data_IF_861490562700
#
_entry.id   IF_861490562700
#
_cell.length_a   1.000
_cell.length_b   1.000
_cell.length_c   1.000
_cell.angle_alpha   90.00
_cell.angle_beta   90.00
_cell.angle_gamma   90.00
#
_symmetry.space_group_name_H-M   'P 1'
#
loop_
_entity.id
_entity.type
_entity.pdbx_description
1 polymer ?
#
# COMPACT_ATOMS: atom_id res chain seq x y z
N UNK A 1 -40.02 48.78 50.78
CA UNK A 1 -39.82 47.13 50.16
C UNK A 1 -39.06 47.37 49.08
N UNK A 2 -38.02 47.40 48.45
CA UNK A 2 -37.04 47.59 47.58
C UNK A 2 -37.10 46.10 46.44
N UNK A 3 -37.80 46.48 45.49
CA UNK A 3 -37.57 45.22 44.51
C UNK A 3 -36.53 44.84 44.17
N UNK A 4 -35.46 43.57 44.59
CA UNK A 4 -34.50 43.50 43.82
C UNK A 4 -34.74 42.78 42.22
N UNK A 5 -34.10 42.89 41.44
CA UNK A 5 -33.88 43.14 40.09
C UNK A 5 -32.79 41.93 40.02
N UNK A 6 -33.04 40.89 39.67
CA UNK A 6 -31.78 39.48 40.08
C UNK A 6 -32.15 39.59 38.26
N UNK A 7 -30.96 39.98 37.89
CA UNK A 7 -30.53 39.88 35.93
C UNK A 7 -29.91 38.51 36.03
N UNK A 8 -30.00 37.45 35.60
CA UNK A 8 -29.86 36.02 35.05
C UNK A 8 -28.98 36.65 33.91
N UNK A 9 -27.84 36.44 34.03
CA UNK A 9 -26.75 36.24 32.79
C UNK A 9 -26.57 34.56 32.39
N UNK A 10 -27.76 34.65 31.07
CA UNK A 10 -26.98 33.10 30.00
C UNK A 10 -25.36 33.20 30.10
N UNK A 11 -24.44 32.76 30.54
CA UNK A 11 -23.44 32.57 30.03
C UNK A 11 -23.33 31.14 29.18
N UNK A 12 -23.98 31.43 27.91
CA UNK A 12 -23.50 30.13 26.80
C UNK A 12 -22.18 30.13 26.59
N UNK A 13 -22.00 28.83 26.99
CA UNK A 13 -20.58 28.31 26.80
C UNK A 13 -20.55 27.86 25.51
N UNK A 14 -19.66 28.55 24.85
CA UNK A 14 -19.08 27.62 23.23
C UNK A 14 -18.52 26.69 23.89
N UNK A 15 -19.13 25.25 24.15
CA UNK A 15 -18.12 24.07 23.95
C UNK A 15 -18.09 23.83 22.81
N UNK A 16 -16.72 24.41 22.34
CA UNK A 16 -16.32 24.01 21.07
C UNK A 16 -15.87 22.07 21.34
N UNK A 17 -17.22 21.56 20.95
CA UNK A 17 -17.04 20.23 20.72
C UNK A 17 -15.74 19.55 19.43
N UNK A 18 -15.32 19.57 20.14
CA UNK A 18 -13.22 18.61 19.62
C UNK A 18 -14.19 17.30 19.80
N UNK A 19 -14.84 17.29 18.63
CA UNK A 19 -15.04 15.35 18.39
C UNK A 19 -13.74 14.84 18.14
N UNK A 20 -12.68 14.25 18.46
CA UNK A 20 -12.18 13.54 18.36
C UNK A 20 -12.42 13.24 16.76
N UNK A 21 -11.90 13.38 15.78
CA UNK A 21 -11.38 12.85 14.04
C UNK A 21 -11.52 11.29 14.80
N UNK A 22 -12.97 10.36 14.72
CA UNK A 22 -12.51 9.10 14.79
C UNK A 22 -12.26 8.58 13.62
N UNK A 23 -10.55 8.15 13.81
CA UNK A 23 -9.87 7.60 12.43
C UNK A 23 -10.70 6.57 12.55
N UNK A 24 -11.59 6.73 11.21
CA UNK A 24 -12.38 5.60 10.84
C UNK A 24 -11.84 3.85 10.27
N UNK A 25 -10.47 3.99 10.32
CA UNK A 25 -10.46 2.98 10.41
C UNK A 25 -11.23 1.50 10.97
N UNK A 26 -10.97 0.23 10.38
CA UNK A 26 -11.96 -1.01 10.99
C UNK A 26 -11.69 -2.19 10.43
N UNK A 27 -12.42 -3.05 11.11
CA UNK A 27 -12.69 -3.20 12.59
C UNK A 27 -11.84 -3.41 13.94
N UNK A 28 -11.70 -3.01 15.10
CA UNK A 28 -11.13 -3.24 15.89
C UNK A 28 -10.42 -4.65 16.06
N UNK A 29 -9.23 -4.37 16.40
CA UNK A 29 -8.29 -5.49 16.14
C UNK A 29 -7.18 -5.50 16.68
N UNK A 30 -6.40 -7.00 16.86
CA UNK A 30 -5.07 -6.82 17.38
C UNK A 30 -4.08 -6.43 16.40
N UNK A 31 -3.22 -5.49 17.20
CA UNK A 31 -2.30 -4.49 16.20
C UNK A 31 -0.49 -5.51 16.37
N UNK A 32 -0.22 -5.61 15.93
CA UNK A 32 1.57 -6.09 15.78
C UNK A 32 1.84 -5.23 15.40
N UNK A 33 3.76 -5.54 15.24
CA UNK A 33 4.48 -4.77 14.61
C UNK A 33 5.45 -4.69 13.89
N UNK A 34 6.61 -4.51 13.42
CA UNK A 34 7.45 -4.84 12.41
C UNK A 34 8.35 -5.68 12.58
N UNK A 35 8.70 -5.89 14.43
CA UNK A 35 9.69 -6.69 14.72
C UNK A 35 8.58 -8.31 15.32
N UNK A 36 7.31 -7.95 15.68
CA UNK A 36 6.34 -9.16 16.39
C UNK A 36 5.36 -9.02 14.98
N UNK A 37 5.17 -9.89 14.28
CA UNK A 37 4.16 -9.77 13.29
C UNK A 37 3.49 -11.04 13.71
N UNK A 38 2.10 -10.81 12.82
CA UNK A 38 0.72 -11.85 12.93
C UNK A 38 1.45 -13.66 13.11
N UNK A 39 0.96 -13.85 13.91
CA UNK A 39 1.03 -15.47 13.47
C UNK A 39 -0.12 -16.24 12.70
N UNK A 40 -1.32 -15.45 12.07
CA UNK A 40 -1.90 -16.18 11.20
C UNK A 40 -1.99 -14.75 10.16
N UNK A 41 -2.95 -15.07 9.09
CA UNK A 41 -3.31 -13.98 7.94
C UNK A 41 -3.75 -13.04 8.96
N UNK A 42 -3.66 -11.70 8.72
CA UNK A 42 -4.48 -10.39 8.83
C UNK A 42 -3.78 -9.19 7.94
N UNK A 43 -4.68 -8.35 7.61
CA UNK A 43 -4.43 -7.33 6.87
C UNK A 43 -4.22 -6.10 7.47
N UNK A 44 -3.25 -5.24 7.10
CA UNK A 44 -3.08 -4.33 7.77
C UNK A 44 -3.25 -3.51 8.91
N UNK A 45 -2.29 -4.26 9.63
CA UNK A 45 -2.37 -4.64 11.88
C UNK A 45 -1.32 -4.45 12.10
N UNK A 46 -0.41 -3.94 11.35
CA UNK A 46 1.20 -3.12 12.06
C UNK A 46 1.19 -1.84 12.27
N UNK A 47 1.64 -1.58 13.29
CA UNK A 47 1.22 -0.01 13.95
C UNK A 47 2.68 0.66 14.03
N UNK A 48 3.75 0.52 13.41
CA UNK A 48 5.17 0.84 13.72
C UNK A 48 5.83 0.66 12.39
N UNK A 49 4.97 0.18 11.15
CA UNK A 49 5.90 0.48 9.93
C UNK A 49 6.64 1.86 9.84
N UNK A 50 8.03 1.46 9.55
CA UNK A 50 8.96 2.42 9.55
C UNK A 50 8.65 3.67 8.33
N UNK A 51 7.57 3.17 7.06
CA UNK A 51 7.57 3.95 5.87
C UNK A 51 5.89 4.38 5.97
N UNK A 52 5.25 3.46 6.39
CA UNK A 52 3.91 3.57 6.27
C UNK A 52 3.27 4.52 7.67
N UNK A 53 4.01 4.16 8.57
CA UNK A 53 3.30 4.60 9.99
C UNK A 53 2.55 3.37 10.24
N UNK A 54 1.08 3.24 10.90
CA UNK A 54 0.19 2.90 11.23
C UNK A 54 -0.48 1.92 9.93
N UNK A 55 -0.46 1.02 9.27
CA UNK A 55 -0.79 0.43 8.33
C UNK A 55 -2.38 0.29 8.34
N UNK A 56 -3.25 0.47 9.39
CA UNK A 56 -4.42 0.65 9.48
C UNK A 56 -5.21 1.81 8.54
N UNK A 57 -4.25 3.09 8.65
CA UNK A 57 -4.45 4.06 7.90
C UNK A 57 -4.00 3.69 5.96
N UNK A 58 -4.87 3.21 5.45
CA UNK A 58 -4.32 2.60 3.97
C UNK A 58 -4.74 3.30 2.72
N UNK A 59 -5.81 4.02 3.06
CA UNK A 59 -6.24 4.45 2.16
C UNK A 59 -6.25 5.97 2.30
N UNK A 60 -5.35 6.37 0.76
CA UNK A 60 -5.18 7.76 0.83
C UNK A 60 -5.18 8.53 -0.48
N UNK A 61 -5.52 9.97 -0.36
CA UNK A 61 -5.60 10.19 -1.87
C UNK A 61 -4.70 11.05 -2.02
N UNK A 62 -4.51 11.53 -3.06
CA UNK A 62 -3.50 12.74 -3.83
C UNK A 62 -4.00 13.16 -5.23
N UNK A 63 -4.25 15.30 -5.60
CA UNK A 63 -3.94 15.31 -6.55
C UNK A 63 -2.76 14.56 -7.47
N UNK A 64 -3.14 14.49 -8.33
CA UNK A 64 -2.19 13.63 -9.50
C UNK A 64 -0.76 14.24 -9.48
N UNK A 65 0.67 13.59 -9.16
CA UNK A 65 2.04 14.01 -8.69
C UNK A 65 1.78 14.48 -7.46
N UNK A 66 1.01 15.01 -6.73
CA UNK A 66 0.67 15.58 -5.44
C UNK A 66 1.57 14.23 -4.43
N UNK A 67 1.18 14.98 -3.28
CA UNK A 67 1.55 14.19 -1.37
C UNK A 67 0.03 13.63 -1.27
N UNK A 68 0.20 12.42 -0.61
CA UNK A 68 -0.86 11.64 -0.18
C UNK A 68 -1.17 12.34 1.31
N UNK A 69 -2.73 12.91 0.99
CA UNK A 69 -3.21 12.97 2.58
C UNK A 69 -4.16 12.07 2.73
N UNK A 70 -5.07 12.12 3.91
CA UNK A 70 -6.14 11.28 4.23
C UNK A 70 -7.76 12.22 4.11
N UNK A 71 -7.63 13.60 4.14
CA UNK A 71 -8.34 14.55 3.69
C UNK A 71 -7.52 15.40 2.27
N UNK A 72 -8.59 15.74 1.80
CA UNK A 72 -8.49 16.82 0.40
C UNK A 72 -9.72 17.52 0.08
N UNK A 73 -9.13 19.05 -0.34
CA UNK A 73 -10.37 19.71 -1.39
C UNK A 73 -10.02 19.37 -2.92
N UNK A 74 -11.63 18.99 -3.50
CA UNK A 74 -11.52 19.05 -4.19
C UNK A 74 -11.78 20.25 -5.45
N UNK A 75 -11.42 20.62 -6.35
CA UNK A 75 -11.54 21.46 -7.32
C UNK A 75 -12.34 20.92 -8.82
N UNK A 76 -12.43 22.18 -9.70
CA UNK A 76 -12.96 22.04 -10.81
C UNK A 76 -11.99 21.36 -11.89
N UNK A 77 -12.18 20.08 -12.68
CA UNK A 77 -11.19 20.14 -13.88
C UNK A 77 -9.65 18.71 -13.46
N UNK A 78 -9.84 18.68 -11.74
CA UNK A 78 -8.31 18.37 -11.32
C UNK A 78 -8.77 16.54 -11.28
N UNK A 79 -7.52 15.74 -11.27
CA UNK A 79 -8.09 14.05 -10.98
C UNK A 79 -7.18 13.97 -9.97
N UNK A 80 -7.56 12.95 -9.37
CA UNK A 80 -7.18 12.58 -7.99
C UNK A 80 -6.96 11.24 -7.87
N UNK A 81 -5.67 10.79 -7.41
CA UNK A 81 -5.35 9.23 -7.33
C UNK A 81 -5.76 8.80 -6.13
N UNK A 82 -6.62 7.65 -5.90
CA UNK A 82 -6.72 6.66 -4.59
C UNK A 82 -5.90 5.71 -4.46
N UNK A 83 -5.09 5.51 -3.48
CA UNK A 83 -4.08 4.45 -3.06
C UNK A 83 -4.72 3.67 -1.94
N UNK A 84 -4.38 2.49 -2.30
CA UNK A 84 -5.24 1.61 -1.19
C UNK A 84 -4.11 0.41 -0.94
N UNK A 85 -3.47 0.60 0.18
CA UNK A 85 -2.53 -0.09 0.69
C UNK A 85 -2.43 -1.82 0.77
N UNK A 86 -2.65 -2.61 0.94
CA UNK A 86 -2.18 -3.90 1.26
C UNK A 86 -0.92 -4.50 1.46
N UNK A 87 -1.07 -5.46 2.80
CA UNK A 87 -0.26 -6.06 3.82
C UNK A 87 -0.79 -6.98 4.10
N UNK A 88 -0.45 -8.22 3.83
CA UNK A 88 -0.41 -8.96 4.93
C UNK A 88 0.33 -9.85 6.20
N UNK A 89 0.06 -9.38 7.25
CA UNK A 89 0.97 -9.31 8.36
C UNK A 89 1.93 -9.80 9.14
N UNK A 90 1.25 -11.38 8.67
CA UNK A 90 1.61 -12.73 9.44
C UNK A 90 3.01 -12.47 8.71
N UNK A 91 3.59 -13.01 10.03
CA UNK A 91 5.32 -13.90 9.67
C UNK A 91 5.44 -14.66 8.68
N UNK A 92 6.93 -14.71 8.28
CA UNK A 92 6.49 -15.44 6.75
C UNK A 92 7.04 -16.77 7.07
N UNK A 93 7.35 -16.97 8.07
CA UNK A 93 7.31 -18.72 8.94
C UNK A 93 6.21 -19.66 8.81
N UNK A 94 5.03 -18.51 8.89
CA UNK A 94 3.75 -19.24 9.31
C UNK A 94 3.27 -19.77 7.67
N UNK A 95 3.79 -19.10 6.59
CA UNK A 95 3.45 -19.40 4.94
C UNK A 95 3.61 -21.12 4.94
N UNK A 96 4.90 -21.63 5.59
CA UNK A 96 5.03 -23.08 5.64
C UNK A 96 3.83 -23.79 6.14
N UNK A 97 3.14 -23.58 6.90
CA UNK A 97 1.91 -24.11 7.65
C UNK A 97 0.58 -23.95 7.14
N UNK A 98 0.73 -22.85 6.32
CA UNK A 98 -0.08 -22.23 5.41
C UNK A 98 -1.04 -21.07 6.07
N UNK A 99 -0.70 -21.28 7.26
CA UNK A 99 -1.89 -20.08 8.83
C UNK A 99 -1.39 -18.81 8.57
N UNK A 100 -0.66 -18.50 7.87
CA UNK A 100 0.04 -16.94 7.40
C UNK A 100 -0.16 -16.89 5.42
N UNK A 101 -1.15 -17.53 5.00
CA UNK A 101 -1.61 -17.27 3.76
C UNK A 101 -3.11 -16.96 3.51
N UNK A 102 -3.08 -16.04 3.41
CA UNK A 102 -4.70 -14.88 2.49
C UNK A 102 -5.08 -15.59 1.56
N UNK A 103 -6.45 -16.47 1.68
CA UNK A 103 -6.88 -16.89 0.11
C UNK A 103 -8.01 -15.74 -0.08
N UNK A 104 -8.77 -15.96 -1.30
CA UNK A 104 -9.73 -15.01 -1.83
C UNK A 104 -9.96 -14.12 -1.59
N UNK A 105 -8.40 -13.56 -1.56
CA UNK A 105 -8.11 -11.63 -1.12
C UNK A 105 -8.86 -10.76 -2.21
N UNK A 106 -9.54 -10.11 -1.86
CA UNK A 106 -10.11 -8.79 -2.79
C UNK A 106 -10.02 -7.59 -1.96
N UNK A 107 -10.10 -6.45 -2.56
CA UNK A 107 -10.26 -5.34 -2.50
C UNK A 107 -11.51 -4.65 -3.61
N UNK A 108 -12.12 -3.90 -2.30
CA UNK A 108 -13.36 -3.30 -2.65
C UNK A 108 -13.39 -1.96 -2.80
N UNK A 109 -13.69 -0.68 -3.62
CA UNK A 109 -13.61 0.45 -2.85
C UNK A 109 -15.25 1.20 -3.49
N UNK A 110 -15.39 2.39 -2.91
CA UNK A 110 -16.84 2.93 -3.16
C UNK A 110 -15.98 4.74 -2.83
N UNK A 111 -16.61 5.33 -4.07
CA UNK A 111 -16.62 7.13 -4.06
C UNK A 111 -18.15 7.07 -4.77
N UNK A 112 -18.14 8.60 -3.85
CA UNK A 112 -19.41 9.52 -3.83
C UNK A 112 -19.17 10.11 -5.44
N UNK A 113 -20.45 9.77 -6.48
CA UNK A 113 -20.64 10.51 -8.04
C UNK A 113 -20.64 11.74 -7.86
N UNK A 114 -20.99 12.80 -6.95
CA UNK A 114 -20.78 13.95 -6.71
C UNK A 114 -21.04 14.58 -5.17
N UNK A 115 -20.68 15.77 -5.05
CA UNK A 115 -20.08 16.44 -3.67
C UNK A 115 -20.73 18.39 -3.77
N UNK A 116 -21.46 18.50 -2.81
CA UNK A 116 -22.17 20.07 -2.78
C UNK A 116 -21.11 20.71 -2.32
N UNK A 117 -21.67 22.15 -1.91
CA UNK A 117 -19.99 22.97 -1.87
C UNK A 117 -20.32 22.92 -0.27
N UNK A 118 -19.18 22.89 0.38
CA UNK A 118 -19.22 22.60 2.01
C UNK A 118 -19.45 21.19 2.87
N UNK A 119 -20.03 20.44 1.44
CA UNK A 119 -20.26 19.10 2.18
C UNK A 119 -18.92 18.34 2.12
N UNK A 120 -18.54 16.99 3.28
CA UNK A 120 -18.05 16.53 3.17
C UNK A 120 -17.98 15.17 2.90
N UNK A 121 -17.62 14.52 2.21
CA UNK A 121 -17.82 13.14 1.77
C UNK A 121 -16.41 11.99 2.13
N UNK A 122 -17.05 10.57 2.22
CA UNK A 122 -15.95 9.70 1.97
C UNK A 122 -15.98 8.72 1.39
N UNK A 123 -14.00 8.48 1.25
CA UNK A 123 -14.06 7.41 -0.54
C UNK A 123 -13.50 6.36 0.54
N UNK A 124 -14.10 4.99 0.46
CA UNK A 124 -13.74 4.27 1.25
C UNK A 124 -13.28 2.83 0.54
N UNK A 125 -12.35 1.79 1.59
CA UNK A 125 -11.98 1.12 0.39
C UNK A 125 -11.84 -0.14 1.60
N UNK A 126 -12.50 -1.58 1.26
CA UNK A 126 -12.20 -2.79 2.21
C UNK A 126 -11.01 -4.20 1.44
N UNK A 127 -10.42 -4.77 2.41
CA UNK A 127 -9.95 -5.25 2.01
C UNK A 127 -10.69 -6.87 2.48
N UNK A 128 -10.81 -7.94 1.77
CA UNK A 128 -11.39 -9.26 2.32
C UNK A 128 -10.67 -10.74 2.31
N UNK A 129 -10.80 -11.09 2.66
CA UNK A 129 -10.17 -12.39 3.04
C UNK A 129 -11.08 -13.40 3.42
N UNK A 130 -11.15 -15.15 3.04
CA UNK A 130 -11.40 -15.99 3.65
C UNK A 130 -10.84 -16.94 4.91
N UNK A 131 -9.65 -16.53 4.93
CA UNK A 131 -8.46 -17.04 6.00
C UNK A 131 -7.95 -15.77 6.61
N UNK A 132 -8.13 -14.56 6.51
CA UNK A 132 -7.76 -13.72 7.07
C UNK A 132 -8.70 -13.48 8.60
N UNK A 133 -7.93 -13.09 9.60
CA UNK A 133 -8.71 -12.36 11.15
C UNK A 133 -8.08 -11.30 11.17
N UNK A 134 -9.03 -10.26 11.35
CA UNK A 134 -10.58 -10.34 10.87
C UNK A 134 -10.87 -10.23 9.17
N UNK A 135 -11.87 -11.18 8.79
CA UNK A 135 -11.97 -11.51 7.56
C UNK A 135 -12.03 -10.02 6.75
N UNK A 136 -12.60 -9.27 7.37
CA UNK A 136 -12.30 -7.80 6.61
C UNK A 136 -11.69 -6.44 7.39
N UNK A 137 -11.40 -6.00 6.89
CA UNK A 137 -10.48 -4.32 7.29
C UNK A 137 -11.39 -3.41 6.58
N UNK A 138 -11.17 -2.53 6.96
CA UNK A 138 -11.36 -1.33 6.15
C UNK A 138 -11.18 0.14 6.23
N UNK A 139 -10.77 1.11 5.72
CA UNK A 139 -10.34 2.28 6.04
C UNK A 139 -10.82 3.45 4.76
N UNK A 140 -10.68 4.92 5.34
CA UNK A 140 -11.25 5.82 4.66
C UNK A 140 -10.71 6.74 4.38
N UNK A 141 -10.97 8.43 3.67
CA UNK A 141 -10.15 8.86 3.13
C UNK A 141 -11.52 10.46 3.09
N UNK A 142 -11.31 11.35 3.16
CA UNK A 142 -12.38 12.45 3.38
C UNK A 142 -11.75 13.74 1.77
N UNK A 143 -12.74 14.09 1.89
CA UNK A 143 -13.24 14.79 0.37
C UNK A 143 -14.12 15.93 0.84
N UNK A 144 -13.61 17.18 0.60
CA UNK A 144 -14.54 18.45 0.73
C UNK A 144 -14.31 18.88 -0.55
N UNK A 145 -15.54 20.28 -0.99
CA UNK A 145 -15.20 20.88 -1.98
C UNK A 145 -16.07 22.33 -1.75
N UNK A 146 -15.49 23.21 -2.40
CA UNK A 146 -16.15 24.99 -2.13
C UNK A 146 -17.06 24.81 -3.30
N UNK A 147 -17.16 24.14 -4.12
CA UNK A 147 -18.81 24.70 -4.95
C UNK A 147 -18.76 23.09 -5.42
N UNK A 148 -20.60 23.14 -5.99
CA UNK A 148 -21.03 21.71 -6.58
C UNK A 148 -19.61 21.10 -7.71
N UNK A 149 -19.74 19.77 -7.46
CA UNK A 149 -18.83 19.01 -8.33
C UNK A 149 -19.42 17.68 -8.61
N UNK A 150 -19.27 17.06 -10.07
CA UNK A 150 -19.63 15.86 -10.15
C UNK A 150 -18.25 14.99 -10.03
N UNK A 151 -18.58 13.74 -9.75
CA UNK A 151 -16.92 12.84 -9.18
C UNK A 151 -17.27 11.68 -10.75
N UNK A 152 -15.97 11.40 -11.57
CA UNK A 152 -15.98 10.45 -12.26
C UNK A 152 -15.12 9.53 -12.43
N UNK A 153 -15.11 7.96 -12.32
CA UNK A 153 -13.95 7.15 -12.36
C UNK A 153 -13.20 7.55 -13.88
N UNK A 154 -11.61 7.53 -13.97
CA UNK A 154 -11.01 8.07 -15.16
C UNK A 154 -10.90 5.89 -15.73
N UNK A 155 -11.50 5.76 -16.60
CA UNK A 155 -11.63 4.54 -16.94
C UNK A 155 -10.17 4.35 -16.73
N UNK A 156 -10.09 2.68 -16.82
CA UNK A 156 -8.80 1.83 -17.08
C UNK A 156 -7.56 2.44 -16.27
N UNK A 157 -8.27 2.75 -15.10
CA UNK A 157 -7.25 3.30 -14.19
C UNK A 157 -7.01 2.85 -12.52
N UNK A 158 -7.44 1.50 -12.54
CA UNK A 158 -7.11 0.82 -11.47
C UNK A 158 -6.20 -0.11 -11.93
N UNK A 159 -5.39 -0.08 -11.39
CA UNK A 159 -4.27 -1.32 -11.01
C UNK A 159 -3.50 -1.53 -10.10
N UNK A 160 -3.20 -2.49 -9.92
CA UNK A 160 -2.03 -3.20 -8.81
C UNK A 160 -0.83 -2.79 -8.93
N UNK A 161 -0.06 -3.09 -8.03
CA UNK A 161 1.30 -2.54 -7.95
C UNK A 161 1.85 -3.47 -6.61
N UNK A 162 2.96 -4.19 -7.05
CA UNK A 162 3.78 -5.14 -6.24
C UNK A 162 5.13 -5.29 -6.47
N UNK A 163 5.92 -5.87 -6.14
CA UNK A 163 7.17 -6.57 -6.54
C UNK A 163 7.34 -7.62 -7.06
N UNK A 164 6.20 -8.43 -7.64
CA UNK A 164 5.87 -9.40 -7.94
C UNK A 164 5.28 -8.99 -9.57
N UNK A 165 5.01 -10.37 -10.13
CA UNK A 165 4.32 -10.48 -12.05
C UNK A 165 3.45 -9.40 -11.50
N UNK A 166 2.60 -9.42 -10.63
CA UNK A 166 0.69 -8.28 -11.11
C UNK A 166 1.02 -7.08 -11.26
N UNK A 167 2.60 -6.53 -11.09
CA UNK A 167 2.71 -5.26 -11.00
C UNK A 167 2.71 -4.38 -12.24
N UNK A 168 1.75 -3.33 -12.27
CA UNK A 168 1.46 -2.46 -13.11
C UNK A 168 0.05 -3.52 -13.92
N UNK A 169 -0.52 -4.21 -13.73
CA UNK A 169 -1.42 -4.99 -14.23
C UNK A 169 -3.10 -4.40 -13.89
N UNK A 170 -3.53 -3.81 -14.78
CA UNK A 170 -4.71 -3.33 -14.53
C UNK A 170 -6.02 -4.07 -13.91
N UNK A 171 -6.73 -3.77 -12.82
CA UNK A 171 -8.29 -4.63 -12.03
C UNK A 171 -9.15 -4.68 -12.68
N UNK A 172 -9.95 -5.16 -13.01
CA UNK A 172 -11.45 -5.11 -13.29
C UNK A 172 -12.24 -4.32 -12.68
N UNK A 173 -13.28 -3.61 -13.21
CA UNK A 173 -14.29 -2.55 -12.75
C UNK A 173 -15.32 -3.09 -11.71
N UNK A 174 -15.26 -4.50 -11.17
CA UNK A 174 -15.78 -5.14 -10.35
C UNK A 174 -15.21 -4.59 -8.77
N UNK A 175 -13.78 -3.71 -8.84
CA UNK A 175 -13.50 -3.36 -7.80
C UNK A 175 -14.58 -2.49 -7.58
N UNK A 176 -15.32 -1.60 -7.97
CA UNK A 176 -16.24 -0.52 -7.61
C UNK A 176 -17.40 -1.36 -6.76
N UNK A 177 -17.37 -2.71 -6.99
CA UNK A 177 -18.83 -3.69 -6.94
C UNK A 177 -18.97 -4.48 -5.13
N UNK A 178 -19.51 -4.77 -4.72
CA UNK A 178 -19.65 -5.71 -3.30
C UNK A 178 -18.96 -6.85 -3.91
N UNK A 179 -18.73 -7.67 -5.45
CA UNK A 179 -18.09 -8.87 -6.01
C UNK A 179 -15.94 -8.51 -5.58
N UNK A 180 -15.93 -7.22 -5.45
CA UNK A 180 -14.56 -6.96 -5.54
C UNK A 180 -13.35 -7.21 -6.60
N UNK A 181 -12.74 -6.62 -6.52
CA UNK A 181 -11.58 -7.30 -7.36
C UNK A 181 -10.72 -8.14 -7.12
N UNK A 182 -10.10 -9.34 -7.14
CA UNK A 182 -9.11 -10.09 -6.74
C UNK A 182 -7.94 -9.31 -6.75
N UNK A 183 -7.28 -9.25 -5.78
CA UNK A 183 -5.50 -9.34 -5.86
C UNK A 183 -4.75 -10.48 -5.62
N UNK A 184 -3.06 -10.71 -5.59
CA UNK A 184 -2.52 -11.55 -5.48
C UNK A 184 -1.05 -10.84 -5.42
N UNK A 185 -0.12 -12.13 -6.05
CA UNK A 185 1.34 -11.81 -5.62
C UNK A 185 1.63 -11.99 -7.24
N UNK A 186 1.49 -13.47 -7.69
CA UNK A 186 2.08 -13.43 -9.10
C UNK A 186 0.83 -13.21 -10.08
N UNK A 187 -0.52 -13.92 -9.74
CA UNK A 187 -2.06 -14.17 -10.24
C UNK A 187 -2.45 -13.32 -9.63
N UNK A 188 -3.55 -12.90 -10.15
CA UNK A 188 -5.09 -11.72 -9.51
C UNK A 188 -6.20 -13.26 -9.14
N UNK A 189 -5.43 -13.94 -8.46
CA UNK A 189 -5.82 -15.50 -7.89
C UNK A 189 -6.55 -15.16 -6.25
N UNK A 190 -6.45 -14.02 -5.79
CA UNK A 190 -6.56 -13.67 -4.16
C UNK A 190 -5.45 -14.56 -3.05
N UNK A 191 -4.61 -15.03 -3.50
CA UNK A 191 -3.55 -15.36 -2.90
C UNK A 191 -2.35 -14.43 -2.58
N UNK A 192 -2.24 -14.34 -1.02
CA UNK A 192 -1.11 -13.06 -0.23
C UNK A 192 -0.40 -13.80 0.64
N UNK A 193 0.82 -14.15 0.14
CA UNK A 193 1.50 -14.73 1.58
C UNK A 193 1.89 -13.48 2.32
N UNK A 194 2.04 -14.17 4.06
CA UNK A 194 2.42 -13.07 5.23
C UNK A 194 4.03 -12.89 5.02
N UNK A 195 4.03 -11.39 5.31
CA UNK A 195 5.45 -10.74 5.11
C UNK A 195 5.71 -9.49 4.04
N UNK A 196 5.93 -8.87 4.74
CA UNK A 196 6.37 -7.23 4.06
C UNK A 196 6.77 -7.08 2.11
N UNK A 197 7.25 -8.59 2.05
CA UNK A 197 7.76 -8.94 0.82
C UNK A 197 6.80 -9.22 -0.38
N UNK A 198 5.72 -9.47 0.03
CA UNK A 198 4.42 -9.74 -0.36
C UNK A 198 3.10 -8.55 -0.51
N UNK A 199 3.65 -7.08 0.37
CA UNK A 199 2.88 -6.08 0.39
C UNK A 199 2.58 -5.81 -0.72
N UNK A 200 1.88 -4.98 -1.10
CA UNK A 200 1.40 -3.81 -2.46
C UNK A 200 0.48 -2.81 -1.96
N UNK A 201 -0.33 -2.06 -3.06
CA UNK A 201 -1.05 -1.42 -3.06
C UNK A 201 -1.97 -1.23 -4.72
N UNK A 202 -3.15 -0.93 -4.39
CA UNK A 202 -4.08 -0.84 -5.93
C UNK A 202 -3.81 0.97 -6.04
N UNK A 203 -3.86 1.24 -7.23
CA UNK A 203 -4.01 2.82 -7.32
C UNK A 203 -5.36 2.89 -8.20
N UNK A 204 -6.29 3.73 -8.32
CA UNK A 204 -7.07 4.44 -9.01
C UNK A 204 -7.38 5.99 -9.30
N UNK A 205 -8.04 6.68 -10.50
CA UNK A 205 -8.22 7.88 -10.44
C UNK A 205 -9.39 8.23 -10.21
N UNK A 206 -9.70 9.23 -9.66
CA UNK A 206 -11.24 9.81 -10.06
C UNK A 206 -10.47 11.49 -10.93
N UNK A 207 -11.73 11.99 -11.42
CA UNK A 207 -11.67 12.88 -12.07
C UNK A 207 -12.88 14.28 -11.40
N UNK A 208 -12.84 14.97 -10.65
CA UNK A 208 -14.14 16.31 -9.95
C UNK A 208 -14.40 17.20 -10.85
N UNK A 209 -15.40 17.71 -11.75
CA UNK A 209 -15.43 18.52 -12.49
C UNK A 209 -17.05 19.55 -12.68
N UNK A 210 -17.19 20.61 -12.57
CA UNK A 210 -18.51 21.29 -12.96
C UNK A 210 -19.65 20.24 -14.35
N UNK A 211 -20.88 20.66 -13.28
CA UNK A 211 -21.85 20.30 -14.51
C UNK A 211 -21.66 20.77 -15.84
N UNK A 212 -21.51 20.53 -16.83
CA UNK A 212 -21.68 21.51 -18.11
C UNK A 212 -20.44 21.66 -18.71
N UNK A 213 -19.03 21.22 -17.85
CA UNK A 213 -17.88 21.40 -18.18
C UNK A 213 -18.04 20.20 -19.30
N UNK A 214 -18.13 20.30 -20.93
CA UNK A 214 -17.59 19.04 -21.81
C UNK A 214 -16.35 18.68 -21.15
N UNK A 215 -17.03 17.22 -20.73
CA UNK A 215 -16.00 16.15 -20.76
C UNK A 215 -15.07 16.04 -22.14
N UNK A 216 -14.16 16.28 -21.98
CA UNK A 216 -13.18 15.98 -23.36
C UNK A 216 -13.68 14.04 -23.44
N UNK A 217 -14.81 13.49 -23.91
CA UNK A 217 -15.10 12.24 -24.64
C UNK A 217 -13.68 11.70 -25.51
N UNK A 218 -12.54 11.52 -25.40
CA UNK A 218 -11.95 10.54 -26.11
C UNK A 218 -12.49 9.80 -27.22
N UNK A 219 -12.96 11.06 -27.49
CA UNK A 219 -13.53 10.30 -29.11
C UNK A 219 -12.11 9.33 -29.55
N UNK A 220 -12.54 8.48 -30.41
CA UNK A 220 -11.61 7.52 -30.68
C UNK A 220 -11.04 8.57 -32.53
N UNK A 221 -9.38 8.48 -32.20
CA UNK A 221 -9.21 9.16 -33.36
C UNK A 221 -9.63 9.01 -34.41
N UNK A 222 -10.73 9.64 -35.05
CA UNK A 222 -11.07 9.66 -36.49
C UNK A 222 -9.47 9.49 -37.47
N UNK A 223 -9.67 8.33 -38.08
CA UNK A 223 -8.72 8.29 -39.19
C UNK A 223 -8.03 9.35 -39.96
N UNK A 224 -7.60 10.77 -39.25
CA UNK A 224 -6.94 12.22 -39.67
C UNK A 224 -5.74 11.95 -40.46
N UNK A 225 -5.27 11.43 -41.57
CA UNK A 225 -3.83 11.56 -42.39
C UNK A 225 -3.04 11.58 -41.26
N UNK A 226 -2.16 10.59 -41.51
CA UNK A 226 -0.60 10.82 -40.64
C UNK A 226 0.26 11.88 -40.93
N UNK A 227 0.35 12.80 -39.88
CA UNK A 227 1.47 13.74 -39.78
C UNK A 227 2.47 13.62 -40.64
N UNK A 228 2.97 13.73 -41.58
CA UNK A 228 4.73 13.60 -41.84
C UNK A 228 5.47 14.46 -40.91
N UNK A 229 5.67 13.68 -39.67
CA UNK A 229 6.45 13.81 -39.66
C UNK A 229 8.00 13.09 -39.28
N UNK A 230 9.19 13.35 -39.34
CA UNK A 230 9.89 12.28 -39.55
C UNK A 230 10.71 11.81 -37.96
N UNK A 231 11.71 11.03 -38.49
CA UNK A 231 11.87 9.76 -37.00
C UNK A 231 12.80 11.00 -36.31
N UNK A 232 12.68 12.03 -35.97
CA UNK A 232 13.47 12.58 -34.91
C UNK A 232 13.03 12.85 -33.84
N UNK A 233 11.78 13.53 -33.36
CA UNK A 233 11.00 13.95 -32.48
C UNK A 233 10.33 12.84 -31.55
N UNK A 234 10.56 11.82 -32.01
CA UNK A 234 9.93 10.44 -30.81
C UNK A 234 11.24 10.12 -30.34
N UNK A 235 12.48 9.94 -30.64
CA UNK A 235 13.54 9.38 -30.63
C UNK A 235 13.43 10.48 -29.06
N UNK A 236 13.38 12.06 -28.67
CA UNK A 236 13.49 12.82 -28.18
C UNK A 236 12.75 12.64 -26.72
N UNK A 237 11.88 12.08 -26.83
CA UNK A 237 10.54 12.25 -25.93
C UNK A 237 10.75 10.54 -25.38
N UNK A 238 11.18 9.65 -25.71
CA UNK A 238 11.40 8.45 -25.49
C UNK A 238 12.73 8.03 -24.67
N UNK A 239 13.59 8.86 -25.22
CA UNK A 239 15.24 8.92 -24.46
C UNK A 239 14.70 9.72 -22.82
N UNK A 240 14.12 10.46 -22.99
CA UNK A 240 13.96 11.17 -21.54
C UNK A 240 13.30 10.87 -20.35
N UNK A 241 12.35 9.50 -21.41
CA UNK A 241 11.36 9.05 -20.05
C UNK A 241 11.79 7.51 -20.25
N UNK A 242 12.90 6.96 -20.62
CA UNK A 242 13.54 6.07 -20.41
C UNK A 242 15.02 6.68 -19.80
N UNK A 243 15.32 7.38 -19.74
CA UNK A 243 16.77 8.07 -18.90
C UNK A 243 16.21 8.27 -17.46
N UNK A 244 14.89 8.83 -16.83
CA UNK A 244 14.40 8.50 -15.42
C UNK A 244 13.94 7.71 -14.90
N UNK A 245 13.21 6.50 -15.85
CA UNK A 245 13.01 4.80 -15.26
C UNK A 245 14.19 4.27 -15.05
N UNK A 246 15.13 4.21 -16.01
CA UNK A 246 16.66 3.69 -16.02
C UNK A 246 17.17 4.33 -14.58
N UNK A 247 17.53 5.55 -14.53
CA UNK A 247 17.93 5.81 -13.38
C UNK A 247 17.26 5.56 -11.95
N UNK A 248 15.81 5.50 -11.96
CA UNK A 248 15.49 4.92 -10.65
C UNK A 248 15.48 3.55 -10.21
N UNK A 249 15.73 2.74 -11.60
CA UNK A 249 16.09 1.42 -11.49
C UNK A 249 17.38 0.75 -11.25
N UNK A 250 18.35 1.98 -11.45
CA UNK A 250 19.86 1.28 -11.27
C UNK A 250 19.97 1.84 -10.25
N UNK A 251 19.63 3.08 -9.23
CA UNK A 251 19.79 3.57 -8.11
C UNK A 251 19.37 2.35 -7.42
N UNK A 252 17.63 1.82 -7.31
CA UNK A 252 16.86 0.64 -6.88
C UNK A 252 18.16 -0.22 -6.87
N UNK A 253 18.37 -1.17 -7.70
CA UNK A 253 19.24 -2.21 -8.02
C UNK A 253 20.64 -2.14 -7.17
N UNK A 254 21.48 -0.84 -7.18
CA UNK A 254 22.39 -0.64 -6.19
C UNK A 254 21.77 -0.40 -5.16
N UNK A 255 20.93 -0.34 -4.67
CA UNK A 255 20.71 -0.44 -3.00
C UNK A 255 20.43 -1.47 -2.22
N UNK A 256 19.62 -2.22 -3.71
CA UNK A 256 19.31 -3.79 -3.04
C UNK A 256 20.62 -4.66 -3.18
N UNK A 257 21.65 -4.48 -4.13
CA UNK A 257 23.21 -5.24 -4.24
C UNK A 257 23.76 -4.47 -2.86
N UNK A 258 23.86 -3.33 -2.57
CA UNK A 258 24.33 -3.00 -1.07
C UNK A 258 24.39 -3.91 -0.09
N UNK A 259 22.52 -4.04 -0.22
CA UNK A 259 21.68 -4.62 1.18
C UNK A 259 22.12 -6.00 1.38
N UNK A 260 22.26 -6.31 0.07
CA UNK A 260 22.58 -7.94 -0.11
C UNK A 260 24.52 -8.22 -0.05
N UNK A 261 25.32 -7.22 -0.12
CA UNK A 261 26.72 -7.56 0.38
C UNK A 261 26.72 -7.05 1.82
N UNK A 262 25.95 -6.08 2.68
CA UNK A 262 25.67 -5.70 4.08
C UNK A 262 25.50 -6.96 4.56
N UNK A 263 24.18 -7.74 4.32
CA UNK A 263 24.12 -8.77 4.85
C UNK A 263 24.78 -9.97 5.12
N UNK A 264 25.43 -10.04 3.39
CA UNK A 264 26.37 -11.31 3.50
C UNK A 264 27.66 -11.28 4.20
N UNK A 265 28.22 -9.94 4.31
CA UNK A 265 29.65 -9.96 5.42
C UNK A 265 28.86 -9.74 7.00
N UNK A 266 27.57 -9.18 7.30
CA UNK A 266 27.19 -9.64 8.36
C UNK A 266 27.18 -11.13 9.77
N UNK A 267 26.51 -11.83 8.15
CA UNK A 267 26.10 -13.54 8.29
C UNK A 267 27.90 -13.76 8.61
N UNK A 268 28.85 -13.76 7.62
CA UNK A 268 29.83 -14.14 7.59
C UNK A 268 30.61 -14.11 9.19
N UNK A 269 30.61 -12.83 9.67
CA UNK A 269 31.33 -12.28 11.09
C UNK A 269 30.51 -13.00 12.20
N UNK A 270 29.04 -13.64 12.11
CA UNK A 270 28.14 -14.38 13.14
C UNK A 270 28.83 -15.57 13.30
N UNK A 271 29.30 -16.68 11.91
CA UNK A 271 29.60 -18.00 12.21
C UNK A 271 31.48 -17.94 11.74
N UNK A 272 32.65 -17.43 12.40
CA UNK A 272 33.41 -18.03 11.98
C UNK A 272 33.42 -19.88 11.91
N UNK A 273 33.81 -19.96 10.54
CA UNK A 273 34.48 -21.50 10.91
C UNK A 273 35.40 -21.40 11.82
N UNK A 274 35.32 -22.64 12.39
CA UNK A 274 36.32 -22.78 13.55
C UNK A 274 37.04 -24.03 12.97
N UNK A 275 38.41 -23.62 12.35
CA UNK A 275 39.17 -24.67 11.98
C UNK A 275 39.45 -26.01 12.82
N UNK A 276 39.45 -26.98 12.53
CA UNK A 276 39.49 -28.37 13.34
C UNK A 276 40.89 -28.24 12.94
N UNK A 277 41.46 -28.69 14.37
CA UNK A 277 43.19 -29.29 14.13
C UNK A 277 43.46 -30.26 14.16
N UNK A 278 44.16 -30.22 12.69
CA UNK A 278 44.82 -31.56 12.05
C UNK A 278 45.64 -31.97 13.46
N UNK A 279 45.68 -33.45 13.01
CA UNK A 279 45.79 -34.42 14.01
C UNK A 279 47.29 -34.74 13.43
N UNK A 280 48.28 -34.51 14.58
CA UNK A 280 49.70 -35.28 14.11
C UNK A 280 49.36 -36.33 13.62
N UNK A 281 49.91 -37.35 13.05
CA UNK A 281 49.87 -38.46 13.25
C UNK A 281 51.40 -38.88 14.15
N UNK A 282 51.40 -39.73 15.29
CA UNK A 282 52.96 -40.14 15.82
C UNK A 282 52.76 -41.58 15.59
N UNK A 283 54.19 -41.60 14.67
CA UNK A 283 54.78 -43.13 14.45
C UNK A 283 54.88 -43.50 15.43
N UNK A 284 54.73 -45.01 15.32
CA UNK A 284 55.00 -45.90 16.25
C UNK A 284 56.23 -46.59 16.20
N UNK A 285 57.37 -46.43 17.20
CA UNK A 285 58.69 -46.74 17.17
C UNK A 285 58.25 -48.54 18.64
N UNK A 286 58.96 -49.24 17.70
CA UNK A 286 58.73 -50.88 17.95
C UNK A 286 60.05 -51.05 18.97
N UNK A 287 59.38 -52.00 19.93
CA UNK A 287 60.82 -52.85 21.18
C UNK A 287 59.67 -53.38 21.93
N UNK A 288 60.55 -54.71 21.33
CA UNK A 288 60.18 -56.05 22.44
C UNK A 288 61.53 -56.08 23.11
N UNK A 289 60.52 -56.79 23.78
CA UNK A 289 61.01 -58.29 24.81
C UNK A 289 59.90 -58.68 25.89
N UNK A 290 59.92 -60.12 26.12
CA UNK A 290 60.27 -61.11 26.72
C UNK A 290 59.85 -61.00 28.01
N UNK A 291 59.09 -61.85 28.81
CA UNK A 291 59.59 -62.41 29.83
C UNK A 291 58.03 -62.38 31.17
N UNK A 292 58.06 -63.95 30.82
CA UNK A 292 58.13 -64.94 31.70
C UNK A 292 56.66 -64.81 33.12
N UNK A 293 55.64 -65.22 32.96
CA UNK A 293 55.11 -66.02 34.33
C UNK A 293 53.68 -66.10 34.58
#
# INVERSE_FOLDING_TARGET
>A
MKKLKIAAVLAVGFAALWSPVAMAWGPERETYTMEVPAPHATFNSITDNPYLGDERDFVRIAEDNGTYANEITLEDGKVYMIYIGYHNDAASSTNETGEGISLNTKVMTTFPKEIAAGEQKMISAIISSTTADPAEVWDEVYITADEDLKIQYVADSATIHNDWALDGTKLPNTIFTETGAMIGVEEANGTVFGCAEFSGYVIYRIKAYKEGTPTEEETPPTPSELPKTGPAEIVMATAVVLGICGGCFYLYRTKRALKKATDSVMNESINPTVDEPTQMNNEKHDGASDGKQ
#
